data_IF_953334995095
#
_entry.id   IF_953334995095
#
_cell.length_a   1.000
_cell.length_b   1.000
_cell.length_c   1.000
_cell.angle_alpha   90.00
_cell.angle_beta   90.00
_cell.angle_gamma   90.00
#
_symmetry.space_group_name_H-M   'P 1'
#
loop_
_entity.id
_entity.type
_entity.pdbx_description
1 polymer ?
#
# COMPACT_ATOMS: atom_id res chain seq x y z
N UNK A 1 -21.57 -8.73 -20.08
CA UNK A 1 -20.59 -8.57 -19.29
C UNK A 1 -19.10 -7.23 -19.98
N UNK A 2 -19.83 -5.75 -19.09
CA UNK A 2 -18.73 -4.88 -20.18
C UNK A 2 -17.24 -5.33 -19.73
N UNK A 3 -16.63 -4.89 -20.58
CA UNK A 3 -15.69 -5.38 -20.37
C UNK A 3 -15.09 -4.45 -19.36
N UNK A 4 -13.82 -4.94 -18.42
CA UNK A 4 -13.35 -3.92 -17.85
C UNK A 4 -12.73 -3.14 -18.23
N UNK A 5 -12.20 -1.42 -17.75
CA UNK A 5 -11.27 -0.81 -18.24
C UNK A 5 -10.11 -0.96 -18.06
N UNK A 6 -9.52 -2.09 -17.50
CA UNK A 6 -8.01 -2.21 -16.56
C UNK A 6 -8.26 -4.10 -16.97
N UNK A 7 -6.99 -3.88 -17.71
CA UNK A 7 -6.13 -5.56 -17.65
C UNK A 7 -4.92 -6.02 -16.63
N UNK A 8 -5.16 -6.58 -16.18
CA UNK A 8 -4.58 -7.37 -14.90
C UNK A 8 -3.47 -7.94 -15.60
N UNK A 9 -2.20 -7.62 -16.02
CA UNK A 9 -1.82 -8.78 -16.81
C UNK A 9 -0.72 -9.79 -15.41
N UNK A 10 -1.31 -11.11 -16.09
CA UNK A 10 -0.41 -12.19 -14.98
C UNK A 10 1.25 -12.41 -15.26
N UNK A 11 2.29 -12.73 -14.61
CA UNK A 11 3.54 -12.98 -14.90
C UNK A 11 4.04 -12.01 -13.87
N UNK A 12 5.16 -12.95 -12.78
CA UNK A 12 6.46 -11.97 -12.50
C UNK A 12 7.30 -12.16 -12.66
N UNK A 13 7.71 -11.38 -13.70
CA UNK A 13 8.61 -11.29 -14.72
C UNK A 13 10.30 -10.85 -14.35
N UNK A 14 11.40 -11.15 -14.77
CA UNK A 14 12.53 -11.00 -14.47
C UNK A 14 12.95 -9.86 -15.45
N UNK A 15 12.58 -8.67 -14.86
CA UNK A 15 12.67 -7.02 -15.61
C UNK A 15 14.19 -6.71 -15.59
N UNK A 16 14.80 -7.27 -14.08
CA UNK A 16 15.89 -6.40 -13.61
C UNK A 16 16.74 -7.42 -12.65
N UNK A 17 17.64 -7.48 -12.71
CA UNK A 17 18.35 -8.76 -11.80
C UNK A 17 18.14 -8.03 -9.90
N UNK A 18 18.49 -6.66 -9.67
CA UNK A 18 18.10 -6.26 -8.44
C UNK A 18 16.75 -6.37 -8.04
N UNK A 19 16.32 -7.33 -7.15
CA UNK A 19 15.15 -7.21 -6.65
C UNK A 19 14.55 -5.77 -6.59
N UNK A 20 14.81 -4.85 -6.26
CA UNK A 20 14.29 -3.77 -5.50
C UNK A 20 14.00 -2.48 -7.14
N UNK A 21 14.53 -3.23 -8.12
CA UNK A 21 14.19 -2.60 -9.05
C UNK A 21 12.81 -3.48 -9.71
N UNK A 22 13.41 -4.60 -9.79
CA UNK A 22 12.03 -5.75 -10.29
C UNK A 22 11.00 -5.62 -9.78
N UNK A 23 10.87 -5.79 -8.52
CA UNK A 23 9.32 -5.36 -7.75
C UNK A 23 8.71 -4.19 -8.46
N UNK A 24 9.26 -3.49 -8.43
CA UNK A 24 8.86 -1.87 -9.01
C UNK A 24 7.97 -1.79 -10.03
N UNK A 25 9.05 -2.53 -11.40
CA UNK A 25 9.28 -2.78 -12.91
C UNK A 25 7.50 -3.80 -12.88
N UNK A 26 7.51 -4.44 -12.17
CA UNK A 26 6.51 -5.40 -11.31
C UNK A 26 5.26 -5.00 -11.11
N UNK A 27 5.32 -4.24 -10.72
CA UNK A 27 4.01 -3.66 -9.61
C UNK A 27 3.81 -2.58 -10.60
N UNK A 28 3.90 -1.78 -11.39
CA UNK A 28 3.16 -0.94 -12.39
C UNK A 28 3.09 -1.94 -13.39
N UNK A 29 3.43 -2.79 -13.99
CA UNK A 29 3.13 -3.83 -15.10
C UNK A 29 1.88 -4.52 -14.58
N UNK A 30 1.98 -5.21 -13.68
CA UNK A 30 0.89 -5.85 -12.81
C UNK A 30 -0.81 -5.03 -12.35
N UNK A 31 -0.17 -3.91 -12.09
CA UNK A 31 -1.43 -2.77 -11.85
C UNK A 31 -2.11 -2.79 -12.44
N UNK A 32 -1.51 -2.83 -14.07
CA UNK A 32 -2.22 -2.44 -15.58
C UNK A 32 -2.21 -0.87 -16.21
N UNK A 33 -0.77 -0.40 -15.40
CA UNK A 33 -0.37 0.77 -15.87
C UNK A 33 0.96 0.85 -16.64
N UNK A 34 1.63 -0.06 -17.31
CA UNK A 34 3.00 -0.25 -17.34
C UNK A 34 2.69 -1.05 -18.51
N UNK A 35 3.07 -0.49 -19.86
CA UNK A 35 3.46 -1.58 -20.92
C UNK A 35 4.52 -2.47 -20.34
N UNK A 36 4.34 -4.21 -21.17
CA UNK A 36 5.75 -4.95 -20.79
C UNK A 36 6.86 -4.92 -21.48
N UNK A 37 6.77 -4.08 -22.47
CA UNK A 37 8.00 -3.60 -23.44
C UNK A 37 8.58 -2.52 -22.77
N UNK A 38 8.01 -1.47 -21.84
CA UNK A 38 8.36 -0.03 -21.34
C UNK A 38 9.03 -0.74 -20.50
N UNK A 39 8.81 -1.72 -19.23
CA UNK A 39 9.19 -2.27 -18.31
C UNK A 39 10.40 -3.04 -18.87
N UNK A 40 10.80 -3.93 -19.74
CA UNK A 40 12.04 -4.68 -20.06
C UNK A 40 12.78 -3.52 -20.44
N UNK A 41 12.71 -2.43 -21.71
CA UNK A 41 13.43 -1.81 -21.99
C UNK A 41 14.24 -0.91 -20.70
N UNK A 42 13.70 -0.48 -19.67
CA UNK A 42 13.81 0.49 -18.45
C UNK A 42 14.49 -0.54 -17.62
N UNK A 43 14.33 -1.75 -17.35
CA UNK A 43 15.26 -2.40 -16.45
C UNK A 43 16.33 -3.25 -16.73
N UNK A 44 16.30 -2.84 -18.64
CA UNK A 44 17.83 -3.23 -19.31
C UNK A 44 18.94 -1.74 -18.61
N UNK A 45 17.80 -0.39 -18.68
CA UNK A 45 18.95 0.32 -18.96
C UNK A 45 19.63 0.92 -17.67
N UNK A 46 18.44 0.68 -16.38
CA UNK A 46 18.61 1.04 -15.03
C UNK A 46 19.99 0.50 -14.63
N UNK A 47 20.36 0.63 -13.61
CA UNK A 47 22.18 0.59 -12.98
C UNK A 47 22.30 0.88 -11.51
N UNK A 48 21.73 2.33 -11.57
CA UNK A 48 21.48 2.70 -10.31
C UNK A 48 20.08 3.71 -9.97
N UNK A 49 19.51 3.97 -8.19
CA UNK A 49 18.66 4.95 -8.38
C UNK A 49 18.53 6.38 -9.22
N UNK A 50 19.42 6.87 -9.82
CA UNK A 50 20.03 7.89 -10.61
C UNK A 50 19.39 7.84 -11.89
N UNK A 51 19.58 6.51 -12.43
CA UNK A 51 19.59 5.88 -13.88
C UNK A 51 17.40 5.76 -13.34
N UNK A 52 17.23 5.21 -12.65
CA UNK A 52 16.14 4.87 -12.23
C UNK A 52 15.00 6.38 -12.47
N UNK A 53 15.13 7.26 -11.83
CA UNK A 53 14.72 8.64 -11.65
C UNK A 53 14.67 9.00 -13.51
N UNK A 54 16.17 9.32 -14.09
CA UNK A 54 16.32 9.75 -15.81
C UNK A 54 15.57 8.26 -16.26
N UNK A 55 15.53 7.22 -16.61
CA UNK A 55 14.97 6.49 -17.43
C UNK A 55 13.56 6.57 -17.24
N UNK A 56 12.99 6.49 -16.03
CA UNK A 56 11.74 6.80 -15.76
C UNK A 56 11.15 8.23 -16.32
N UNK A 57 11.82 8.97 -16.16
CA UNK A 57 11.33 10.51 -17.28
C UNK A 57 11.22 10.55 -18.29
N UNK A 58 12.51 9.77 -18.98
CA UNK A 58 12.16 9.86 -20.32
C UNK A 58 11.52 8.91 -20.98
N UNK A 59 10.91 8.11 -20.31
CA UNK A 59 9.66 6.93 -20.85
C UNK A 59 8.42 7.74 -20.14
N UNK A 60 8.45 8.60 -19.47
CA UNK A 60 6.81 8.98 -19.14
C UNK A 60 7.04 10.49 -20.60
N UNK A 61 7.92 10.98 -20.78
CA UNK A 61 8.06 12.13 -21.94
C UNK A 61 7.56 11.63 -23.51
N UNK A 62 8.48 10.17 -23.26
CA UNK A 62 8.05 9.44 -24.67
C UNK A 62 6.49 9.15 -24.54
N UNK A 63 6.01 8.41 -23.63
CA UNK A 63 4.22 8.11 -23.68
C UNK A 63 3.66 9.29 -23.71
N UNK A 64 3.85 10.32 -23.11
CA UNK A 64 3.26 11.46 -23.75
C UNK A 64 3.16 12.43 -24.55
N UNK A 65 4.46 12.01 -25.39
CA UNK A 65 4.49 12.35 -26.75
C UNK A 65 3.49 11.70 -27.70
N UNK A 66 3.53 10.44 -27.49
CA UNK A 66 2.71 9.21 -27.84
C UNK A 66 1.24 9.38 -27.49
N UNK A 67 0.96 10.24 -26.42
CA UNK A 67 -0.59 10.28 -26.40
C UNK A 67 -1.18 9.29 -25.23
N UNK A 68 0.15 8.24 -24.77
CA UNK A 68 -0.26 7.46 -24.00
C UNK A 68 -0.36 7.75 -22.55
N UNK A 69 -1.23 8.90 -21.86
CA UNK A 69 -1.06 9.67 -20.89
C UNK A 69 -1.32 8.99 -19.92
N UNK A 70 -1.83 8.01 -19.62
CA UNK A 70 -2.11 6.80 -18.76
C UNK A 70 -0.65 6.47 -18.31
N UNK A 71 0.15 5.80 -19.28
CA UNK A 71 1.38 5.16 -19.04
C UNK A 71 2.48 6.68 -18.29
N UNK A 72 1.90 7.47 -19.27
CA UNK A 72 2.94 8.93 -18.72
C UNK A 72 2.35 9.12 -17.53
N UNK A 73 1.13 9.53 -16.93
CA UNK A 73 1.06 9.63 -15.37
C UNK A 73 1.90 8.35 -14.54
N UNK A 74 1.70 7.35 -14.22
CA UNK A 74 2.17 6.26 -13.95
C UNK A 74 4.18 6.04 -13.76
N UNK A 75 4.28 6.65 -15.06
CA UNK A 75 5.76 6.66 -15.66
C UNK A 75 6.59 7.95 -14.69
N UNK A 76 6.11 9.22 -14.67
CA UNK A 76 6.40 10.21 -13.29
C UNK A 76 5.90 9.63 -11.94
N UNK A 77 5.14 8.74 -11.88
CA UNK A 77 5.00 8.45 -10.45
C UNK A 77 6.21 7.17 -10.09
N UNK A 78 6.63 6.48 -10.95
CA UNK A 78 7.65 5.26 -10.85
C UNK A 78 8.83 6.46 -10.98
N UNK A 79 8.86 7.33 -11.58
CA UNK A 79 10.61 8.83 -10.93
C UNK A 79 10.74 9.06 -10.10
N UNK A 80 9.49 9.46 -9.46
CA UNK A 80 9.56 10.39 -8.29
C UNK A 80 9.83 9.17 -6.81
N UNK A 81 9.45 7.86 -6.89
CA UNK A 81 9.02 7.19 -6.08
C UNK A 81 10.41 7.07 -5.18
N UNK A 82 11.60 6.65 -6.05
CA UNK A 82 12.80 6.66 -4.65
C UNK A 82 13.67 8.35 -4.79
N UNK A 83 13.13 9.13 -5.23
CA UNK A 83 13.60 10.47 -5.20
C UNK A 83 13.24 10.91 -3.43
N UNK A 84 14.78 11.30 -3.19
CA UNK A 84 14.36 12.34 -1.52
C UNK A 84 13.08 13.46 -1.64
N UNK A 85 12.83 13.68 -0.54
CA UNK A 85 11.68 14.57 -0.29
C UNK A 85 12.51 15.91 -0.50
N UNK A 86 13.46 16.48 0.08
CA UNK A 86 14.21 17.67 -0.41
C UNK A 86 14.44 17.89 -1.82
N UNK A 87 14.06 17.08 -3.04
CA UNK A 87 14.75 17.38 -3.95
C UNK A 87 12.81 17.91 -5.05
N UNK A 88 13.42 19.08 -5.71
CA UNK A 88 11.92 20.17 -6.12
C UNK A 88 11.77 19.68 -7.44
N UNK A 89 12.15 18.55 -8.03
CA UNK A 89 12.04 17.62 -9.37
C UNK A 89 10.59 16.73 -8.48
N UNK A 90 11.56 16.44 -7.53
CA UNK A 90 10.57 14.55 -6.89
C UNK A 90 8.61 15.38 -6.91
N UNK A 91 8.49 16.99 -6.30
CA UNK A 91 7.50 17.95 -6.47
C UNK A 91 6.60 17.78 -7.69
N UNK A 92 7.45 18.19 -8.94
CA UNK A 92 7.24 18.47 -10.30
C UNK A 92 6.68 16.96 -10.35
N UNK A 93 7.38 15.87 -10.17
CA UNK A 93 6.75 14.76 -10.95
C UNK A 93 5.70 14.12 -10.47
N UNK A 94 5.94 14.45 -9.04
CA UNK A 94 4.44 13.88 -8.39
C UNK A 94 2.80 14.99 -8.77
N UNK A 95 3.29 16.25 -9.48
CA UNK A 95 1.89 17.34 -9.88
C UNK A 95 1.62 16.61 -11.09
N UNK A 96 2.81 16.63 -12.44
CA UNK A 96 2.80 15.39 -13.27
C UNK A 96 1.79 14.26 -13.35
N UNK A 97 2.14 13.76 -12.56
CA UNK A 97 1.48 12.22 -12.15
C UNK A 97 -0.11 12.15 -11.76
N UNK A 98 -0.54 13.27 -10.88
CA UNK A 98 -1.91 13.88 -10.24
C UNK A 98 -2.59 15.03 -11.89
N UNK A 99 -2.30 15.55 -12.15
CA UNK A 99 -2.41 15.78 -13.74
C UNK A 99 -2.94 15.22 -14.63
N UNK A 100 -1.96 13.59 -15.06
CA UNK A 100 -2.22 13.65 -16.15
C UNK A 100 -3.33 12.17 -15.79
N UNK A 101 -3.18 11.94 -14.58
CA UNK A 101 -3.88 10.72 -13.45
C UNK A 101 -5.10 11.25 -14.23
N UNK A 102 -5.82 12.59 -13.64
CA UNK A 102 -7.34 12.93 -13.38
C UNK A 102 -7.51 13.95 -14.96
N UNK A 103 -6.53 14.17 -15.68
CA UNK A 103 -6.83 14.25 -17.43
C UNK A 103 -7.49 12.80 -18.12
N UNK A 104 -6.78 12.05 -17.66
CA UNK A 104 -7.10 10.38 -18.20
C UNK A 104 -8.39 10.11 -17.70
N UNK A 105 -8.41 9.95 -16.75
CA UNK A 105 -9.61 9.50 -16.72
C UNK A 105 -11.05 10.36 -15.94
N UNK A 106 -10.95 11.49 -16.36
CA UNK A 106 -11.74 12.49 -16.55
C UNK A 106 -13.62 12.40 -16.61
N UNK A 107 -13.59 11.38 -17.52
CA UNK A 107 -14.93 10.77 -17.96
C UNK A 107 -15.28 9.54 -16.56
N UNK A 108 -14.23 9.53 -15.84
CA UNK A 108 -14.91 8.13 -15.30
C UNK A 108 -15.53 8.43 -14.07
N UNK A 109 -16.00 10.03 -13.70
CA UNK A 109 -16.80 9.99 -12.62
C UNK A 109 -15.82 9.71 -11.27
N UNK A 110 -14.88 10.17 -11.26
CA UNK A 110 -13.70 9.60 -9.89
C UNK A 110 -14.91 10.77 -8.93
N UNK A 111 -15.15 10.60 -7.96
CA UNK A 111 -15.62 11.63 -7.05
C UNK A 111 -14.54 11.98 -6.31
N UNK A 112 -14.00 13.39 -5.77
CA UNK A 112 -13.00 13.68 -5.06
C UNK A 112 -12.93 14.59 -3.86
N UNK A 113 -12.44 13.78 -2.31
CA UNK A 113 -13.24 14.70 -0.92
C UNK A 113 -12.00 15.18 -0.26
N UNK A 114 -12.24 15.68 1.05
CA UNK A 114 -11.80 16.28 1.44
C UNK A 114 -12.31 16.20 3.21
N UNK A 115 -11.78 14.91 3.59
CA UNK A 115 -12.50 14.47 4.93
C UNK A 115 -11.67 14.76 5.95
N UNK A 116 -12.75 15.92 6.82
CA UNK A 116 -12.21 17.13 7.96
C UNK A 116 -11.30 15.49 8.68
N UNK A 117 -10.10 16.08 9.13
CA UNK A 117 -9.66 15.37 10.45
C UNK A 117 -8.42 15.77 11.22
N UNK A 118 -8.45 16.33 12.90
CA UNK A 118 -7.96 17.36 13.11
C UNK A 118 -8.12 18.64 13.33
N UNK A 119 -7.15 19.51 12.23
CA UNK A 119 -6.74 20.77 12.00
C UNK A 119 -6.87 20.67 10.58
N UNK A 120 -6.78 19.73 9.71
CA UNK A 120 -6.56 19.28 8.24
C UNK A 120 -7.33 18.54 7.70
N UNK A 121 -7.33 17.88 6.37
CA UNK A 121 -7.95 17.27 5.72
C UNK A 121 -6.61 15.51 5.49
N UNK A 122 -7.86 14.42 5.25
CA UNK A 122 -7.71 13.23 4.23
C UNK A 122 -8.14 13.20 3.30
N UNK A 123 -7.39 13.18 2.30
CA UNK A 123 -7.73 13.34 0.84
C UNK A 123 -8.60 12.05 0.70
N UNK A 124 -9.53 11.87 0.13
CA UNK A 124 -10.26 10.88 -0.49
C UNK A 124 -11.05 10.61 -1.72
N UNK A 125 -10.90 9.59 -2.22
CA UNK A 125 -11.71 9.12 -3.88
C UNK A 125 -12.65 8.54 -3.37
N UNK A 126 -13.96 9.02 -4.23
CA UNK A 126 -14.84 7.63 -4.49
C UNK A 126 -15.02 6.85 -6.27
N UNK A 127 -15.61 5.83 -5.97
CA UNK A 127 -15.78 5.75 -7.32
C UNK A 127 -17.16 4.57 -6.97
N UNK A 128 -18.46 4.93 -7.90
CA UNK A 128 -19.55 4.33 -7.21
C UNK A 128 -19.32 3.40 -8.56
N UNK A 129 -20.72 2.54 -7.73
CA UNK A 129 -20.85 1.06 -8.67
C UNK A 129 -21.57 1.02 -10.11
N UNK A 130 -21.54 0.43 -11.21
CA UNK A 130 -22.33 0.83 -12.07
C UNK A 130 -23.88 0.09 -12.19
N UNK A 131 -24.80 0.43 -12.12
CA UNK A 131 -26.21 0.32 -12.06
C UNK A 131 -26.75 0.62 -10.57
N UNK A 132 -27.87 0.39 -11.15
CA UNK A 132 -28.82 1.05 -9.24
C UNK A 132 -28.60 0.12 -8.28
N UNK A 133 -28.44 -1.04 -8.01
CA UNK A 133 -28.27 -1.76 -7.00
C UNK A 133 -26.57 -1.99 -6.45
N UNK A 134 -26.60 -1.30 -5.49
CA UNK A 134 -25.29 -1.46 -4.49
C UNK A 134 -25.05 -2.70 -3.52
N UNK A 135 -24.24 -3.42 -3.50
CA UNK A 135 -24.08 -4.62 -2.92
C UNK A 135 -23.08 -4.48 -1.81
N UNK A 136 -22.59 -3.36 -1.36
CA UNK A 136 -21.87 -2.83 -0.44
C UNK A 136 -20.92 -1.99 -0.65
N UNK A 137 -20.49 -1.40 0.58
CA UNK A 137 -19.14 -0.20 0.19
C UNK A 137 -17.76 -0.84 0.84
N UNK A 138 -16.96 -1.19 0.10
CA UNK A 138 -15.49 -1.05 0.49
C UNK A 138 -14.53 0.25 0.54
N UNK A 139 -14.46 -0.20 1.81
CA UNK A 139 -13.06 1.54 2.07
C UNK A 139 -11.46 0.76 1.99
N UNK A 140 -10.96 1.58 1.70
CA UNK A 140 -9.71 1.00 1.11
C UNK A 140 -8.43 2.08 1.12
N UNK A 141 -7.04 1.49 1.73
CA UNK A 141 -6.04 2.45 1.90
C UNK A 141 -4.28 1.82 1.98
N UNK A 142 -4.19 2.32 1.09
CA UNK A 142 -2.15 2.00 1.07
C UNK A 142 -1.41 1.83 2.30
N UNK A 143 -0.21 1.56 2.41
CA UNK A 143 0.44 1.60 3.59
C UNK A 143 1.45 2.72 3.59
N UNK A 144 2.68 2.31 3.46
CA UNK A 144 3.93 3.64 3.95
C UNK A 144 4.19 4.33 2.81
N UNK A 145 3.71 4.32 1.05
CA UNK A 145 4.79 5.03 0.14
C UNK A 145 3.58 4.45 -1.07
N UNK A 146 2.44 4.80 -0.99
CA UNK A 146 1.58 4.72 -1.95
C UNK A 146 0.53 5.56 -2.11
N UNK A 147 -0.13 6.20 -2.95
CA UNK A 147 -1.12 7.05 -3.24
C UNK A 147 -2.13 6.67 -3.92
N UNK A 148 -3.52 7.25 -3.30
CA UNK A 148 -4.82 6.52 -3.72
C UNK A 148 -4.88 6.17 -4.76
N UNK A 149 -4.78 6.64 -5.95
CA UNK A 149 -4.48 7.04 -7.28
C UNK A 149 -3.41 5.86 -8.18
N UNK A 150 -2.92 5.52 -7.33
CA UNK A 150 -2.51 4.19 -7.49
C UNK A 150 -3.41 2.78 -7.59
N UNK A 151 -4.16 2.83 -6.57
CA UNK A 151 -5.72 1.58 -6.40
C UNK A 151 -6.25 2.01 -7.37
N UNK A 152 -6.51 2.79 -8.24
CA UNK A 152 -7.67 3.10 -9.35
C UNK A 152 -8.12 1.72 -9.53
N UNK A 153 -7.42 1.04 -10.41
CA UNK A 153 -7.65 -0.25 -11.38
C UNK A 153 -8.48 -1.37 -10.09
N UNK A 154 -7.74 -1.19 -9.00
CA UNK A 154 -8.72 -1.92 -7.83
C UNK A 154 -10.01 -1.30 -7.17
N UNK A 155 -9.87 -0.18 -7.45
CA UNK A 155 -11.35 0.80 -7.08
C UNK A 155 -12.29 0.17 -8.41
N UNK A 156 -11.96 0.56 -9.65
CA UNK A 156 -12.74 0.31 -10.79
C UNK A 156 -13.32 -1.06 -11.20
N UNK A 157 -12.19 -2.13 -10.41
CA UNK A 157 -12.28 -3.43 -10.46
C UNK A 157 -13.56 -3.87 -9.54
N UNK A 158 -13.69 -3.29 -8.05
CA UNK A 158 -14.81 -3.29 -7.59
C UNK A 158 -15.73 -3.00 -7.90
N UNK A 159 -16.01 -1.92 -8.24
CA UNK A 159 -17.00 -0.90 -8.54
C UNK A 159 -17.53 -1.51 -9.84
N UNK A 160 -17.23 -1.97 -10.74
CA UNK A 160 -17.64 -2.98 -11.79
C UNK A 160 -17.95 -4.19 -11.62
N UNK A 161 -18.10 -4.52 -10.20
CA UNK A 161 -18.67 -5.78 -9.35
C UNK A 161 -19.90 -5.34 -8.70
N UNK A 162 -20.13 -4.30 -8.38
CA UNK A 162 -21.49 -3.60 -8.03
C UNK A 162 -21.30 -3.12 -6.70
N UNK A 163 -19.56 -3.01 -6.23
CA UNK A 163 -19.47 -2.43 -5.00
C UNK A 163 -19.35 -0.70 -5.04
N UNK A 164 -19.72 0.10 -4.25
CA UNK A 164 -19.04 1.13 -4.02
C UNK A 164 -17.56 1.35 -3.32
N UNK A 165 -16.77 2.07 -3.61
CA UNK A 165 -15.31 2.25 -3.45
C UNK A 165 -14.92 3.66 -2.91
N UNK A 166 -14.04 3.59 -1.43
CA UNK A 166 -14.07 4.39 -0.81
C UNK A 166 -12.65 4.38 -0.82
N UNK A 167 -11.68 4.94 -1.15
CA UNK A 167 -10.20 4.80 -1.49
C UNK A 167 -9.75 6.44 -0.58
N UNK A 168 -8.98 6.45 0.72
CA UNK A 168 -8.71 7.57 1.45
C UNK A 168 -6.92 7.20 1.67
N UNK A 169 -6.10 8.45 1.75
CA UNK A 169 -5.22 8.55 2.52
C UNK A 169 -5.21 9.10 4.03
N UNK A 170 -4.73 8.54 5.21
CA UNK A 170 -4.04 8.42 6.38
C UNK A 170 -3.08 9.02 6.44
N UNK A 171 -3.22 9.58 7.54
CA UNK A 171 -2.12 10.55 8.39
C UNK A 171 -0.36 9.37 7.77
N UNK A 172 0.59 10.52 7.35
CA UNK A 172 2.07 10.19 6.64
C UNK A 172 1.69 9.86 5.64
N UNK A 173 0.21 9.69 5.00
CA UNK A 173 0.24 9.36 3.41
C UNK A 173 0.31 10.06 2.08
N UNK A 174 0.20 9.74 1.27
CA UNK A 174 0.48 10.87 0.33
C UNK A 174 0.19 12.32 0.12
N UNK A 175 -1.15 12.65 -0.33
CA UNK A 175 -1.54 14.31 -0.10
C UNK A 175 -1.51 14.54 1.19
N UNK A 176 -2.11 13.21 2.43
CA UNK A 176 -2.47 13.86 3.68
C UNK A 176 -1.44 14.23 4.69
N UNK A 177 -0.07 13.94 3.97
CA UNK A 177 1.21 13.98 4.48
C UNK A 177 2.10 15.37 3.44
N UNK A 178 1.63 15.07 2.42
CA UNK A 178 2.56 16.50 1.58
C UNK A 178 1.67 17.40 1.16
N UNK A 179 0.21 17.83 1.25
CA UNK A 179 -0.48 18.80 1.16
C UNK A 179 -0.76 19.33 2.54
N UNK A 180 -1.30 18.77 3.36
CA UNK A 180 -1.96 18.86 4.81
C UNK A 180 -1.15 18.58 6.21
N UNK A 181 0.42 18.13 5.98
CA UNK A 181 1.23 18.09 6.90
C UNK A 181 1.13 17.17 7.58
N UNK A 182 -0.45 15.87 8.03
CA UNK A 182 -0.23 15.25 8.86
C UNK A 182 1.26 14.08 8.87
N UNK A 183 1.35 13.94 10.08
CA UNK A 183 2.55 12.85 10.41
C UNK A 183 1.95 11.77 10.84
N UNK A 184 2.55 10.87 10.11
CA UNK A 184 2.21 9.23 10.58
C UNK A 184 2.55 8.82 11.52
N UNK A 185 1.16 7.71 12.24
CA UNK A 185 0.46 7.88 13.24
C UNK A 185 -0.20 6.59 13.33
N UNK A 186 0.12 5.39 14.49
CA UNK A 186 -0.45 4.16 14.59
C UNK A 186 -1.52 3.82 14.93
N UNK A 187 -2.32 5.25 15.30
CA UNK A 187 -3.82 5.03 16.17
C UNK A 187 -4.97 5.21 14.70
N UNK A 188 -4.89 4.48 13.95
CA UNK A 188 -5.56 3.76 12.81
C UNK A 188 -7.28 3.79 12.60
N UNK A 189 -7.47 3.43 13.88
CA UNK A 189 -8.94 3.55 14.34
C UNK A 189 -9.87 5.26 14.36
N UNK A 190 -9.01 6.31 14.27
CA UNK A 190 -8.85 7.05 14.35
C UNK A 190 -9.05 7.84 13.13
N UNK A 191 -8.08 7.91 12.00
CA UNK A 191 -9.05 8.58 10.58
C UNK A 191 -9.57 7.40 9.79
N UNK A 192 -9.84 6.49 10.38
CA UNK A 192 -11.05 5.23 9.55
C UNK A 192 -12.52 5.78 10.35
N UNK A 193 -12.52 5.91 11.59
CA UNK A 193 -14.29 6.81 12.36
C UNK A 193 -14.16 8.23 11.56
N UNK A 194 -12.70 9.26 11.54
CA UNK A 194 -13.56 10.08 10.58
C UNK A 194 -14.05 9.91 9.04
N UNK A 195 -13.32 8.62 8.47
CA UNK A 195 -14.19 8.57 6.98
C UNK A 195 -15.10 7.75 7.46
N UNK A 196 -15.68 7.62 8.40
CA UNK A 196 -17.10 6.49 8.45
C UNK A 196 -18.14 7.36 8.76
N UNK A 197 -18.02 8.63 9.64
CA UNK A 197 -18.67 9.58 10.37
C UNK A 197 -18.72 10.48 8.86
N UNK A 198 -17.89 10.77 7.77
CA UNK A 198 -17.73 11.92 6.72
C UNK A 198 -19.46 11.48 5.88
N UNK A 199 -18.79 9.74 5.39
CA UNK A 199 -19.87 9.06 4.02
C UNK A 199 -21.04 8.41 4.82
N UNK A 200 -21.01 8.72 6.46
CA UNK A 200 -22.02 8.06 7.20
C UNK A 200 -22.53 6.45 6.43
N UNK A 201 -21.55 5.77 6.94
CA UNK A 201 -21.50 4.66 6.62
C UNK A 201 -21.67 3.60 7.82
N UNK A 202 -21.75 2.37 8.20
CA UNK A 202 -22.35 1.78 9.35
C UNK A 202 -22.06 0.08 9.18
N UNK A 203 -21.90 -0.23 7.79
CA UNK A 203 -21.22 -1.45 7.05
C UNK A 203 -20.33 -1.52 6.20
N UNK A 204 -18.85 -2.02 6.43
CA UNK A 204 -18.13 -1.86 5.29
C UNK A 204 -17.43 -2.76 5.42
N UNK A 205 -16.65 -3.14 4.06
CA UNK A 205 -15.19 -4.03 4.18
C UNK A 205 -14.17 -3.25 4.18
N UNK A 206 -13.08 -3.51 5.19
CA UNK A 206 -11.95 -2.66 5.24
C UNK A 206 -10.57 -2.91 4.22
N UNK A 207 -10.16 -2.81 3.22
CA UNK A 207 -9.40 -3.32 2.71
C UNK A 207 -7.61 -2.99 3.47
N UNK A 208 -7.03 -3.31 3.78
CA UNK A 208 -5.23 -2.81 4.09
C UNK A 208 -4.79 -3.25 2.98
N UNK A 209 -3.29 -1.90 2.18
CA UNK A 209 -2.91 -2.92 1.69
C UNK A 209 -1.27 -2.43 2.07
N UNK A 210 -0.23 -3.61 1.93
CA UNK A 210 1.05 -3.31 2.43
C UNK A 210 1.08 -3.62 3.89
N UNK A 211 1.45 -2.03 4.50
CA UNK A 211 1.72 -1.64 5.82
C UNK A 211 -0.09 -1.40 6.13
N UNK A 212 -1.01 -0.69 5.36
CA UNK A 212 -2.45 -1.15 5.62
C UNK A 212 -2.56 -2.37 6.00
N UNK A 213 -2.33 -3.03 5.52
CA UNK A 213 -2.54 -4.46 6.75
C UNK A 213 -2.32 -4.72 8.23
N UNK A 214 -1.11 -3.97 8.91
CA UNK A 214 -1.36 -3.39 9.90
C UNK A 214 -2.08 -2.67 10.32
N UNK A 215 -2.37 -1.81 9.87
CA UNK A 215 -3.52 -0.27 9.84
C UNK A 215 -5.05 -1.16 10.15
N UNK A 216 -5.28 -1.71 9.24
CA UNK A 216 -6.60 -2.07 9.30
C UNK A 216 -6.97 -3.11 10.05
N UNK A 217 -6.05 -3.92 10.72
CA UNK A 217 -6.37 -4.64 11.84
C UNK A 217 -6.24 -3.85 13.23
N UNK A 218 -5.55 -2.79 13.30
CA UNK A 218 -5.50 -1.82 14.07
C UNK A 218 -6.72 -1.08 14.19
N UNK A 219 -7.27 -0.70 13.31
CA UNK A 219 -8.69 -0.20 13.04
C UNK A 219 -10.01 -1.05 13.43
N UNK A 220 -10.09 -2.07 13.07
CA UNK A 220 -10.92 -2.71 13.05
C UNK A 220 -11.20 -3.55 14.87
N UNK A 221 -10.09 -3.62 15.58
CA UNK A 221 -9.65 -3.66 17.14
C UNK A 221 -11.19 -2.63 17.76
N UNK A 222 -11.05 -1.60 17.23
CA UNK A 222 -11.51 -0.39 17.65
C UNK A 222 -13.35 0.25 17.10
N UNK A 223 -13.07 -0.18 15.68
CA UNK A 223 -13.73 0.27 14.91
C UNK A 223 -15.70 -0.80 14.71
N UNK A 224 -16.50 -0.58 15.16
CA UNK A 224 -17.30 -1.86 15.12
C UNK A 224 -18.14 -1.78 13.66
N UNK A 225 -18.17 -0.82 13.14
CA UNK A 225 -19.09 -0.23 11.76
C UNK A 225 -18.21 -1.20 10.80
N UNK A 226 -16.81 -1.46 11.01
CA UNK A 226 -16.02 -2.50 10.23
C UNK A 226 -16.80 -3.58 10.42
N UNK A 227 -16.96 -4.18 9.50
CA UNK A 227 -17.77 -6.05 9.28
C UNK A 227 -16.92 -7.32 9.10
N UNK A 228 -16.07 -6.22 7.95
CA UNK A 228 -15.32 -7.68 7.03
C UNK A 228 -14.14 -7.00 7.05
N UNK A 229 -12.74 -7.53 7.52
CA UNK A 229 -11.35 -6.63 6.80
C UNK A 229 -10.40 -7.73 6.19
N UNK A 230 -9.83 -7.12 5.23
CA UNK A 230 -9.05 -7.79 4.22
C UNK A 230 -7.81 -7.08 4.38
N UNK A 231 -6.53 -7.99 4.67
CA UNK A 231 -5.07 -7.55 5.03
C UNK A 231 -4.50 -7.97 3.39
N UNK A 232 -4.08 -7.33 2.88
CA UNK A 232 -2.76 -7.77 2.07
C UNK A 232 -1.39 -7.54 2.17
N UNK A 233 -1.22 -8.72 2.48
CA UNK A 233 0.85 -8.57 3.02
C UNK A 233 0.78 -7.81 4.55
N UNK A 234 0.70 -8.86 5.35
CA UNK A 234 -0.16 -8.33 6.87
C UNK A 234 1.69 -8.20 7.33
N UNK A 235 2.19 -7.31 8.55
CA UNK A 235 3.51 -7.38 9.44
C UNK A 235 2.84 -7.59 10.78
N UNK A 236 2.43 -8.40 11.58
CA UNK A 236 1.66 -8.13 12.81
C UNK A 236 3.02 -8.14 13.84
N UNK A 237 4.18 -7.70 14.19
CA UNK A 237 4.72 -6.87 14.48
C UNK A 237 6.37 -7.31 14.37
N UNK A 238 6.47 -5.69 13.34
CA UNK A 238 7.33 -5.05 12.51
C UNK A 238 8.78 -5.26 12.56
N UNK A 239 9.30 -5.06 14.25
CA UNK A 239 10.18 -5.78 14.88
C UNK A 239 10.44 -7.40 14.90
N UNK A 240 10.16 -8.28 15.11
CA UNK A 240 9.67 -9.36 15.12
C UNK A 240 9.74 -10.48 13.83
N UNK A 241 9.97 -9.50 12.36
CA UNK A 241 10.17 -9.98 11.37
C UNK A 241 11.74 -10.04 11.26
N UNK A 242 12.58 -9.80 11.83
CA UNK A 242 14.04 -9.36 12.19
C UNK A 242 14.18 -10.84 12.80
N UNK A 243 15.51 -11.67 12.64
CA UNK A 243 16.51 -12.36 13.25
C UNK A 243 16.61 -11.67 14.93
N UNK A 244 16.13 -12.91 16.04
CA UNK A 244 16.58 -12.18 17.63
C UNK A 244 17.67 -11.53 17.65
N UNK A 245 18.76 -11.77 17.06
CA UNK A 245 20.13 -10.78 17.31
C UNK A 245 19.99 -9.71 16.78
N UNK A 246 19.76 -9.53 15.70
CA UNK A 246 19.10 -8.54 14.89
C UNK A 246 18.53 -7.23 15.34
N UNK A 247 17.04 -8.18 15.46
CA UNK A 247 16.53 -7.09 16.47
C UNK A 247 16.73 -6.53 17.88
N UNK A 248 17.95 -7.30 18.96
CA UNK A 248 17.97 -6.86 20.15
C UNK A 248 19.28 -5.87 19.78
N UNK A 249 19.98 -5.99 18.87
CA UNK A 249 20.76 -5.15 18.31
C UNK A 249 20.24 -3.83 17.49
N UNK A 250 19.10 -3.47 17.05
CA UNK A 250 18.61 -2.60 16.12
C UNK A 250 18.20 -1.59 17.59
N UNK A 251 17.43 -2.54 18.16
CA UNK A 251 16.35 -1.75 19.35
C UNK A 251 17.76 -1.33 20.50
N UNK A 252 18.66 -1.65 20.66
CA UNK A 252 19.61 -0.86 21.52
C UNK A 252 20.36 0.28 20.81
N UNK A 253 20.76 -0.03 19.46
CA UNK A 253 21.19 1.18 18.20
C UNK A 253 19.89 2.22 18.41
N UNK A 254 18.91 2.13 18.28
CA UNK A 254 17.50 2.66 18.69
C UNK A 254 17.57 3.37 20.16
N UNK A 255 17.57 2.38 21.10
CA UNK A 255 17.61 3.39 22.36
C UNK A 255 18.55 3.89 23.07
N UNK A 256 19.70 3.59 22.67
CA UNK A 256 20.87 3.62 23.95
C UNK A 256 22.07 4.45 23.33
N UNK A 257 22.49 3.97 21.80
CA UNK A 257 23.16 4.90 20.97
C UNK A 257 22.94 5.72 20.10
N UNK A 258 21.81 6.26 20.30
CA UNK A 258 20.98 7.11 18.91
C UNK A 258 21.77 8.25 18.44
N UNK A 259 22.61 9.39 19.59
CA UNK A 259 23.43 10.41 18.52
C UNK A 259 24.79 9.58 17.15
N UNK A 260 25.50 8.32 18.20
CA UNK A 260 26.32 7.65 16.86
C UNK A 260 25.37 7.26 15.57
N UNK A 261 24.03 6.61 15.97
CA UNK A 261 23.32 6.01 15.02
C UNK A 261 22.23 6.93 14.30
N UNK A 262 22.40 8.12 14.71
CA UNK A 262 21.83 9.25 13.59
C UNK A 262 22.47 9.79 12.73
N UNK A 263 23.98 9.49 13.25
CA UNK A 263 25.44 10.41 12.43
C UNK A 263 25.50 9.63 11.33
N UNK A 264 25.09 8.53 11.78
CA UNK A 264 26.00 7.13 10.74
C UNK A 264 24.35 7.40 9.66
N UNK A 265 22.79 7.42 9.80
CA UNK A 265 22.01 7.03 9.22
C UNK A 265 21.86 8.03 8.28
N UNK A 266 22.09 10.05 8.48
CA UNK A 266 22.13 11.00 7.74
C UNK A 266 23.00 10.37 6.91
N UNK A 267 24.61 10.40 7.14
CA UNK A 267 25.81 10.14 6.48
C UNK A 267 24.93 9.33 5.30
N UNK A 268 24.32 8.03 5.60
CA UNK A 268 23.97 7.24 4.56
C UNK A 268 23.16 8.02 3.46
N UNK A 269 21.84 8.60 3.83
CA UNK A 269 20.66 9.85 3.37
C UNK A 269 22.22 10.64 2.68
N UNK A 270 22.64 11.39 2.63
CA UNK A 270 23.25 12.57 2.45
C UNK A 270 24.23 11.36 0.59
N UNK A 271 24.68 10.61 1.12
CA UNK A 271 25.68 10.03 0.09
C UNK A 271 24.53 9.44 -1.24
N UNK A 272 23.50 9.41 -0.61
CA UNK A 272 21.75 8.96 -1.65
C UNK A 272 21.90 7.52 -2.40
N UNK A 273 22.98 6.86 -1.51
CA UNK A 273 23.17 5.27 -2.44
C UNK A 273 22.16 4.25 -1.45
N UNK A 274 20.78 3.20 -2.40
CA UNK A 274 20.19 2.73 -1.36
C UNK A 274 19.13 2.70 -1.32
N UNK A 275 18.70 1.55 -0.94
CA UNK A 275 17.68 0.68 -0.36
C UNK A 275 17.09 1.65 1.23
N UNK A 276 17.82 1.48 1.07
CA UNK A 276 18.33 1.97 3.25
C UNK A 276 18.03 3.47 3.42
N UNK A 277 18.63 4.33 2.60
CA UNK A 277 19.06 5.64 2.22
C UNK A 277 17.32 6.13 2.54
N UNK A 278 16.50 5.90 1.30
CA UNK A 278 15.69 6.30 0.85
C UNK A 278 14.39 5.77 2.13
N UNK A 279 14.52 4.74 2.07
CA UNK A 279 13.65 4.68 3.69
C UNK A 279 13.98 4.67 4.73
N UNK A 280 14.77 5.12 5.21
CA UNK A 280 15.50 5.90 6.13
C UNK A 280 14.53 7.61 6.05
N UNK A 281 14.88 8.39 4.95
CA UNK A 281 14.53 9.75 4.78
C UNK A 281 13.30 9.32 4.47
N UNK A 282 12.00 8.03 3.98
CA UNK A 282 10.65 8.46 3.54
C UNK A 282 10.16 7.94 5.29
N UNK A 283 10.73 7.39 6.03
CA UNK A 283 10.30 7.16 7.31
C UNK A 283 10.64 8.05 8.03
N UNK A 284 10.94 9.08 7.78
CA UNK A 284 11.76 10.54 8.67
C UNK A 284 10.14 11.71 7.92
N UNK A 285 10.24 11.49 6.92
CA UNK A 285 9.22 12.35 6.19
C UNK A 285 7.75 12.23 6.53
N UNK A 286 7.82 10.69 7.12
CA UNK A 286 6.01 10.24 6.74
C UNK A 286 5.70 10.47 8.01
N UNK A 287 6.82 10.25 9.27
CA UNK A 287 6.51 10.42 10.47
C UNK A 287 7.04 11.97 11.04
N UNK A 288 7.15 12.73 10.21
CA UNK A 288 7.72 14.37 10.62
C UNK A 288 8.58 14.46 11.52
N UNK A 289 9.59 13.77 11.56
CA UNK A 289 10.95 13.78 12.27
C UNK A 289 12.10 14.11 11.48
N UNK A 290 13.02 14.68 12.34
CA UNK A 290 13.79 15.36 11.74
C UNK A 290 15.21 14.42 11.86
N UNK A 291 15.26 13.71 12.87
CA UNK A 291 16.19 12.62 12.84
C UNK A 291 15.82 11.38 13.05
N UNK A 292 16.68 10.28 12.13
CA UNK A 292 16.25 8.77 11.78
C UNK A 292 15.96 8.53 13.32
N UNK A 293 16.73 7.91 14.13
CA UNK A 293 15.82 7.25 15.33
C UNK A 293 14.62 8.03 15.97
N UNK A 294 14.53 8.92 16.09
CA UNK A 294 12.83 9.37 16.24
C UNK A 294 12.07 9.13 15.17
N UNK A 295 12.24 8.91 13.98
CA UNK A 295 11.39 8.48 13.02
C UNK A 295 11.61 7.15 13.47
N UNK A 296 12.57 6.24 13.38
CA UNK A 296 12.34 4.53 14.05
C UNK A 296 11.69 4.35 15.32
N UNK A 297 11.56 4.96 16.47
CA UNK A 297 10.63 4.98 17.08
C UNK A 297 9.06 4.38 16.73
N UNK A 298 8.48 5.02 15.36
CA UNK A 298 7.15 5.29 14.67
C UNK A 298 7.35 3.03 14.56
N UNK A 299 8.05 2.70 14.22
CA UNK A 299 8.59 0.92 13.82
C UNK A 299 8.52 0.41 15.47
N UNK A 300 8.77 0.93 16.29
CA UNK A 300 8.59 0.50 17.31
C UNK A 300 7.35 0.28 18.15
N UNK A 301 6.32 1.46 17.33
CA UNK A 301 4.83 1.30 18.26
C UNK A 301 4.15 -0.09 16.84
N UNK A 302 4.60 -0.42 15.66
CA UNK A 302 3.99 -1.18 15.00
C UNK A 302 3.96 -2.82 15.63
N UNK A 303 3.64 -3.08 16.73
CA UNK A 303 3.82 -3.89 17.50
C UNK A 303 2.68 -4.79 17.70
N UNK A 304 2.61 -6.45 18.30
CA UNK A 304 1.34 -7.11 18.74
C UNK A 304 0.54 -6.58 19.81
N UNK A 305 1.13 -5.44 20.68
CA UNK A 305 0.21 -4.36 21.50
C UNK A 305 -0.41 -3.48 21.70
N UNK A 306 0.37 -2.39 20.36
CA UNK A 306 -0.45 -2.16 19.80
C UNK A 306 -1.60 -2.16 18.57
N UNK A 307 -1.24 -3.30 18.47
CA UNK A 307 -2.23 -3.88 16.78
C UNK A 307 -3.28 -4.48 17.82
N UNK A 308 -3.66 -5.24 18.96
CA UNK A 308 -5.10 -5.71 19.38
C UNK A 308 -5.55 -6.48 18.67
N UNK A 309 -4.87 -7.69 17.87
CA UNK A 309 -5.53 -8.55 17.38
C UNK A 309 -6.52 -9.58 17.88
N UNK A 310 -6.49 -9.76 19.35
CA UNK A 310 -7.23 -10.31 20.37
C UNK A 310 -8.74 -9.36 20.30
N UNK A 311 -8.98 -8.00 20.17
CA UNK A 311 -9.82 -7.91 20.26
C UNK A 311 -10.79 -7.73 18.71
N UNK A 312 -10.34 -8.12 17.84
CA UNK A 312 -11.03 -8.29 16.32
C UNK A 312 -11.56 -9.26 16.18
N UNK A 313 -12.94 -8.67 16.43
CA UNK A 313 -14.55 -10.34 16.30
C UNK A 313 -15.18 -10.21 14.93
N UNK A 314 -14.03 -9.39 13.98
CA UNK A 314 -15.03 -9.63 12.37
C UNK A 314 -14.64 -10.55 11.69
N UNK A 315 -14.96 -10.95 10.42
CA UNK A 315 -14.91 -11.82 9.46
C UNK A 315 -13.94 -11.08 9.04
N UNK A 316 -12.53 -11.96 9.11
CA UNK A 316 -11.13 -11.76 8.23
C UNK A 316 -10.42 -12.45 7.39
N UNK A 317 -9.88 -11.35 6.14
CA UNK A 317 -9.28 -12.41 4.73
C UNK A 317 -7.95 -11.80 5.35
N UNK A 318 -6.88 -12.76 5.05
CA UNK A 318 -5.52 -12.70 5.16
C UNK A 318 -5.09 -12.86 3.76
N UNK A 319 -4.39 -11.93 3.15
CA UNK A 319 -3.80 -12.53 1.57
C UNK A 319 -2.29 -12.34 1.93
N UNK A 320 -1.43 -13.59 1.48
CA UNK A 320 -0.37 -13.64 1.68
C UNK A 320 0.66 -14.22 0.43
N UNK A 321 1.41 -13.64 0.53
CA UNK A 321 2.28 -14.22 -0.92
C UNK A 321 3.42 -15.14 0.18
N UNK A 322 3.66 -16.48 -0.94
CA UNK A 322 4.81 -17.29 -0.19
C UNK A 322 5.97 -16.63 0.03
N UNK A 323 6.73 -15.91 -1.43
CA UNK A 323 7.60 -15.27 -1.20
C UNK A 323 8.19 -13.81 -1.47
N UNK A 324 7.17 -13.16 0.08
CA UNK A 324 6.94 -11.68 0.01
C UNK A 324 8.28 -11.43 0.65
N UNK A 325 9.27 -10.51 -0.14
CA UNK A 325 10.32 -9.83 0.14
C UNK A 325 10.68 -8.82 1.25
N UNK A 326 9.54 -8.54 1.58
CA UNK A 326 9.20 -7.35 2.58
C UNK A 326 9.08 -7.93 4.12
N UNK A 327 8.06 -8.72 3.98
CA UNK A 327 7.10 -9.59 5.05
C UNK A 327 7.38 -10.80 4.96
N UNK A 328 8.41 -11.44 5.98
CA UNK A 328 8.75 -12.64 5.82
C UNK A 328 7.38 -13.66 6.34
N UNK A 329 7.33 -15.08 5.66
CA UNK A 329 5.94 -15.53 6.15
C UNK A 329 5.90 -16.29 7.26
N UNK A 330 6.74 -16.22 8.02
CA UNK A 330 6.23 -16.40 9.77
C UNK A 330 5.62 -15.23 10.27
N UNK A 331 5.04 -13.86 9.87
CA UNK A 331 3.93 -12.86 10.20
C UNK A 331 2.67 -13.47 9.86
N UNK A 332 2.61 -14.01 8.83
CA UNK A 332 1.17 -14.87 8.55
C UNK A 332 1.05 -15.69 9.85
N UNK A 333 1.26 -16.57 10.33
CA UNK A 333 1.20 -17.34 11.17
C UNK A 333 1.20 -16.71 12.26
N UNK A 334 1.76 -15.76 12.84
CA UNK A 334 1.68 -14.72 14.08
C UNK A 334 0.48 -14.11 13.94
N UNK A 335 0.12 -13.66 12.88
CA UNK A 335 -1.41 -12.86 12.74
C UNK A 335 -2.18 -13.88 12.90
N UNK A 336 -2.20 -14.76 12.05
CA UNK A 336 -3.63 -15.94 12.14
C UNK A 336 -3.56 -16.63 14.13
N UNK A 337 -2.89 -16.79 14.28
CA UNK A 337 -2.90 -17.11 15.86
C UNK A 337 -2.96 -16.37 16.55
N UNK A 338 -2.84 -14.97 16.15
CA UNK A 338 -3.42 -13.54 17.60
C UNK A 338 -4.71 -12.95 17.72
N UNK A 339 -5.48 -13.93 16.20
CA UNK A 339 -6.68 -13.39 15.76
C UNK A 339 -7.64 -14.75 16.44
N UNK A 340 -7.61 -14.91 18.03
CA UNK A 340 -7.93 -15.59 19.00
C UNK A 340 -10.04 -15.33 18.96
N UNK A 341 -10.49 -14.08 18.96
CA UNK A 341 -11.90 -13.69 18.68
C UNK A 341 -12.95 -13.25 17.58
N UNK A 342 -11.83 -13.25 16.45
CA UNK A 342 -12.67 -13.05 14.78
C UNK A 342 -13.61 -14.33 14.86
N UNK A 343 -14.71 -13.65 14.15
CA UNK A 343 -15.92 -14.51 14.07
C UNK A 343 -15.29 -15.75 12.79
N UNK A 344 -14.66 -15.23 12.12
CA UNK A 344 -13.75 -16.33 11.01
C UNK A 344 -12.36 -15.61 10.11
N UNK A 345 -11.70 -16.61 10.18
CA UNK A 345 -10.64 -16.11 9.93
C UNK A 345 -10.26 -17.11 8.71
N UNK A 346 -10.05 -16.44 7.40
CA UNK A 346 -9.89 -17.12 6.10
C UNK A 346 -8.31 -16.46 5.60
N UNK A 347 -7.09 -17.36 5.44
CA UNK A 347 -5.81 -17.32 5.16
C UNK A 347 -5.41 -17.94 3.82
N UNK A 348 -5.11 -17.00 2.77
CA UNK A 348 -4.73 -17.61 1.56
C UNK A 348 -3.48 -16.98 1.26
N UNK A 349 -2.76 -18.22 1.24
CA UNK A 349 -1.27 -18.27 0.81
C UNK A 349 -1.45 -18.66 -0.91
N UNK A 350 -0.59 -17.54 -1.75
CA UNK A 350 -0.47 -17.49 -2.85
C UNK A 350 1.06 -18.25 -2.90
N UNK A 351 1.18 -19.21 -4.05
CA UNK A 351 2.42 -19.26 -4.38
C UNK A 351 3.05 -19.25 -6.27
N UNK A 352 4.54 -19.55 -6.29
CA UNK A 352 4.85 -18.96 -7.74
C UNK A 352 4.16 -19.18 -8.48
N UNK A 353 3.11 -20.76 -8.44
CA UNK A 353 2.77 -21.54 -9.38
C UNK A 353 1.48 -20.04 -9.83
N UNK A 354 1.37 -19.58 -8.98
CA UNK A 354 0.05 -18.39 -9.93
C UNK A 354 0.64 -17.31 -9.87
N UNK A 355 1.69 -16.82 -9.69
CA UNK A 355 2.49 -15.20 -9.85
C UNK A 355 2.07 -14.78 -8.51
N UNK A 356 1.30 -14.71 -8.23
CA UNK A 356 0.84 -13.65 -7.27
C UNK A 356 1.61 -14.16 -5.90
N UNK A 357 3.07 -14.60 -5.75
CA UNK A 357 3.65 -14.82 -4.85
C UNK A 357 4.67 -14.05 -3.86
N UNK A 358 4.43 -12.81 -4.39
CA UNK A 358 5.34 -11.60 -3.98
C UNK A 358 4.27 -10.77 -3.07
N UNK A 359 4.77 -9.89 -3.09
CA UNK A 359 4.74 -8.44 -1.90
C UNK A 359 3.21 -7.96 -2.56
N UNK A 360 1.81 -8.00 -1.62
CA UNK A 360 0.90 -7.72 -2.23
C UNK A 360 0.54 -8.07 -3.19
N UNK A 361 0.35 -9.47 -3.84
CA UNK A 361 0.57 -10.61 -4.74
C UNK A 361 0.75 -9.79 -6.24
N UNK A 362 1.73 -8.84 -6.14
CA UNK A 362 2.43 -8.43 -7.39
C UNK A 362 2.99 -9.22 -8.48
N UNK A 363 2.32 -9.70 -9.52
CA UNK A 363 2.50 -10.57 -10.63
C UNK A 363 1.23 -11.44 -10.92
N UNK A 364 -0.37 -11.58 -10.08
CA UNK A 364 -1.26 -11.36 -10.61
C UNK A 364 -2.16 -10.48 -9.13
N UNK A 365 -2.50 -9.77 -9.73
CA UNK A 365 -3.29 -8.61 -8.84
C UNK A 365 -5.00 -9.31 -8.79
N UNK A 366 -5.14 -9.96 -10.18
CA UNK A 366 -6.11 -9.79 -10.86
C UNK A 366 -7.46 -11.49 -9.49
N UNK A 367 -6.30 -12.45 -9.42
CA UNK A 367 -6.13 -13.30 -8.98
C UNK A 367 -6.88 -12.50 -7.27
N UNK A 368 -6.14 -11.94 -6.55
CA UNK A 368 -6.14 -11.34 -5.55
C UNK A 368 -7.48 -10.92 -5.35
N UNK A 369 -8.03 -10.19 -6.23
CA UNK A 369 -9.03 -9.17 -6.44
C UNK A 369 -10.36 -10.08 -6.75
N UNK A 370 -10.03 -11.40 -7.26
CA UNK A 370 -11.24 -12.72 -7.95
C UNK A 370 -11.31 -12.93 -6.08
N UNK A 371 -10.16 -13.73 -5.33
CA UNK A 371 -10.69 -13.85 -4.11
C UNK A 371 -11.39 -13.14 -3.35
N UNK A 372 -10.95 -11.97 -3.20
CA UNK A 372 -11.63 -10.53 -2.35
C UNK A 372 -12.73 -10.92 -2.89
N UNK A 373 -13.74 -10.70 -4.28
CA UNK A 373 -14.91 -10.59 -4.43
C UNK A 373 -15.68 -12.26 -4.37
N UNK A 374 -14.92 -13.41 -4.52
CA UNK A 374 -15.66 -14.22 -3.99
C UNK A 374 -15.99 -14.45 -1.95
N UNK A 375 -15.01 -13.79 -1.75
CA UNK A 375 -15.00 -14.23 -0.10
C UNK A 375 -15.89 -12.93 0.65
N UNK A 376 -16.19 -11.88 0.07
CA UNK A 376 -16.97 -10.88 1.04
C UNK A 376 -18.60 -11.27 1.22
N UNK A 377 -19.69 -11.84 -0.47
CA UNK A 377 -20.45 -12.51 0.27
C UNK A 377 -20.89 -13.88 0.41
N UNK A 378 -19.60 -14.23 0.58
CA UNK A 378 -19.53 -16.48 1.12
C UNK A 378 -19.14 -15.89 2.55
N UNK A 379 -19.34 -15.04 3.56
CA UNK A 379 -18.91 -15.14 4.63
C UNK A 379 -20.31 -15.57 5.65
N UNK A 380 -20.64 -16.42 5.55
CA UNK A 380 -21.21 -17.36 6.70
C UNK A 380 -20.78 -17.67 8.07
N UNK A 381 -21.49 -17.57 9.48
CA UNK A 381 -21.60 -17.33 10.39
C UNK A 381 -21.05 -18.91 11.00
N UNK A 382 -19.79 -19.66 10.03
CA UNK A 382 -19.18 -20.89 10.81
C UNK A 382 -18.03 -20.88 10.52
N UNK A 383 -17.35 -20.70 11.87
CA UNK A 383 -15.94 -20.79 11.95
C UNK A 383 -15.04 -21.88 11.27
N UNK A 384 -14.41 -21.72 10.53
CA UNK A 384 -13.60 -22.08 9.28
C UNK A 384 -12.02 -21.85 8.92
N UNK A 385 -11.29 -22.16 10.04
CA UNK A 385 -9.67 -21.77 9.76
C UNK A 385 -9.44 -22.75 8.14
N UNK A 386 -9.43 -22.11 7.36
CA UNK A 386 -9.32 -22.80 5.69
C UNK A 386 -8.30 -22.45 5.68
N UNK A 387 -7.04 -22.94 6.12
CA UNK A 387 -5.51 -22.77 5.09
C UNK A 387 -5.63 -23.63 4.03
N UNK A 388 -6.13 -23.00 2.78
CA UNK A 388 -6.19 -22.93 1.56
C UNK A 388 -4.72 -23.08 0.93
N UNK A 389 -4.53 -23.98 0.45
CA UNK A 389 -3.00 -24.70 0.15
C UNK A 389 -2.98 -23.79 -1.60
#
# INVERSE_FOLDING_TARGET
>A
MTKSKFTFPVGYHKFHKKQVFNFQLNRWHSLGYARFEDMKEVGHKVKSFKDWKTEMVKLAEKAESENRLMNAAFYYRAAEFYMLQDNSEKRQMYDKFIDLFYITFKNDKIEQFKVPYKEAFLPAMKVSPKGDRKKGTIVMHGGFDSFIEEFYSWMRYFSDHGYEVIAFEGPGQGAARRKYGLALDYEWEKPIKAVLDYFKLDDVTLVGISMGGWFCFRAVAFEPRIKRVIASSIAYDYMKTMNVVIRKMHIYFIKHIRNYSNKMVLKGIKRGNGMQAWMSAQLMYTTKKEMPMDALDFWLQLNEENLHSELVKQDVLILTGRNDHFIPFRAHHMQVKALTNAKSVTAKVFTKETHAHNHCQIGNIKLALDVILKWIPDVSPKTVVTVVQ
#
